data_IF_108324819218
#
_entry.id   IF_108324819218
#
_cell.length_a   1.000
_cell.length_b   1.000
_cell.length_c   1.000
_cell.angle_alpha   90.00
_cell.angle_beta   90.00
_cell.angle_gamma   90.00
#
_symmetry.space_group_name_H-M   'P 1'
#
loop_
_entity.id
_entity.type
_entity.pdbx_description
1 polymer ?
#
# COMPACT_ATOMS: atom_id res chain seq x y z
N UNK A 1 32.01 -24.52 5.23
CA UNK A 1 31.84 -23.11 4.50
C UNK A 1 30.52 -22.18 5.50
N UNK A 2 30.64 -21.06 6.12
CA UNK A 2 29.80 -19.98 6.15
C UNK A 2 28.89 -19.76 5.14
N UNK A 3 27.51 -20.27 5.57
CA UNK A 3 26.65 -20.05 4.32
C UNK A 3 25.78 -18.75 4.88
N UNK A 4 26.48 -17.99 5.92
CA UNK A 4 25.67 -16.68 6.68
C UNK A 4 25.43 -15.94 5.60
N UNK A 5 24.58 -16.26 4.45
CA UNK A 5 24.09 -14.75 3.39
C UNK A 5 23.78 -13.64 4.27
N UNK A 6 24.35 -12.52 4.62
CA UNK A 6 24.55 -10.63 5.00
C UNK A 6 23.44 -10.66 3.90
N UNK A 7 22.08 -10.36 3.91
CA UNK A 7 21.25 -9.56 3.04
C UNK A 7 21.60 -8.42 2.93
N UNK A 8 22.10 -7.95 2.01
CA UNK A 8 21.84 -6.13 1.86
C UNK A 8 20.90 -5.96 2.25
N UNK A 9 21.18 -4.22 3.08
CA UNK A 9 20.16 -3.24 3.56
C UNK A 9 18.84 -2.99 2.34
N UNK A 10 19.32 -3.09 1.14
CA UNK A 10 18.31 -2.94 -0.02
C UNK A 10 17.62 -3.75 -0.37
N UNK A 11 18.24 -5.36 -0.44
CA UNK A 11 17.13 -6.59 -0.59
C UNK A 11 16.65 -6.57 0.66
N UNK A 12 16.82 -6.05 2.01
CA UNK A 12 16.03 -6.67 3.05
C UNK A 12 15.28 -5.48 2.99
N UNK A 13 15.45 -4.14 2.64
CA UNK A 13 14.02 -3.27 2.10
C UNK A 13 13.29 -3.54 0.99
N UNK A 14 13.65 -4.18 -0.32
CA UNK A 14 12.45 -4.74 -1.36
C UNK A 14 11.63 -5.79 -0.80
N UNK A 15 12.71 -6.69 0.00
CA UNK A 15 11.64 -7.95 0.36
C UNK A 15 10.79 -7.62 1.51
N UNK A 16 10.71 -6.62 2.57
CA UNK A 16 10.00 -5.71 3.39
C UNK A 16 8.69 -5.04 2.75
N UNK A 17 9.11 -4.65 1.63
CA UNK A 17 8.14 -3.60 0.79
C UNK A 17 7.03 -4.82 0.02
N UNK A 18 7.81 -6.39 -0.52
CA UNK A 18 7.23 -7.68 -1.23
C UNK A 18 6.10 -7.97 0.18
N UNK A 19 6.53 -8.44 0.82
CA UNK A 19 6.00 -9.09 1.88
C UNK A 19 4.80 -8.28 2.40
N UNK A 20 4.66 -7.12 2.32
CA UNK A 20 3.61 -5.93 2.99
C UNK A 20 3.01 -5.82 1.70
N UNK A 21 2.96 -5.77 0.73
CA UNK A 21 2.35 -5.95 -0.57
C UNK A 21 1.43 -7.06 -0.39
N UNK A 22 2.08 -8.19 -0.27
CA UNK A 22 1.24 -9.28 -0.03
C UNK A 22 0.17 -9.10 0.55
N UNK A 23 0.56 -8.88 2.19
CA UNK A 23 -0.59 -8.80 3.49
C UNK A 23 -1.73 -7.73 3.14
N UNK A 24 -0.97 -6.12 2.44
CA UNK A 24 -2.04 -5.30 1.70
C UNK A 24 -2.47 -5.56 0.85
N UNK A 25 -2.38 -6.81 0.02
CA UNK A 25 -3.70 -7.32 -1.27
C UNK A 25 -4.10 -8.16 -0.35
N UNK A 26 -4.54 -8.74 0.82
CA UNK A 26 -5.03 -9.72 1.47
C UNK A 26 -6.13 -8.51 1.67
N UNK A 27 -5.72 -7.60 2.96
CA UNK A 27 -6.67 -6.66 3.94
C UNK A 27 -7.14 -6.14 2.59
N UNK A 28 -6.83 -5.50 1.01
CA UNK A 28 -7.76 -4.69 0.04
C UNK A 28 -8.79 -5.91 -0.44
N UNK A 29 -8.45 -7.21 -0.72
CA UNK A 29 -9.41 -7.98 -0.86
C UNK A 29 -10.34 -8.39 -0.28
N UNK A 30 -10.54 -8.34 1.23
CA UNK A 30 -11.22 -8.62 2.15
C UNK A 30 -12.08 -7.16 2.25
N UNK A 31 -11.52 -6.10 2.35
CA UNK A 31 -12.49 -4.83 1.92
C UNK A 31 -13.15 -4.47 1.31
N UNK A 32 -12.83 -4.86 0.03
CA UNK A 32 -13.11 -4.89 -1.60
C UNK A 32 -14.65 -6.11 -1.18
N UNK A 33 -14.21 -6.94 -0.91
CA UNK A 33 -15.40 -7.96 -0.42
C UNK A 33 -16.43 -7.64 0.10
N UNK A 34 -15.82 -7.00 1.27
CA UNK A 34 -16.88 -6.68 2.81
C UNK A 34 -17.35 -5.60 1.64
N UNK A 35 -17.30 -4.65 1.22
CA UNK A 35 -17.43 -3.47 0.87
C UNK A 35 -18.78 -3.77 0.25
N UNK A 36 -18.42 -4.32 -1.11
CA UNK A 36 -19.54 -4.88 -1.82
C UNK A 36 -20.43 -5.61 -1.34
N UNK A 37 -20.22 -6.33 -1.34
CA UNK A 37 -21.63 -7.06 -0.12
C UNK A 37 -22.31 -6.55 1.08
N UNK A 38 -22.17 -5.02 1.15
CA UNK A 38 -22.85 -4.04 2.03
C UNK A 38 -23.56 -3.05 0.96
N UNK A 39 -22.42 -2.63 -0.38
CA UNK A 39 -23.28 -1.56 -0.77
C UNK A 39 -23.65 -2.06 -2.30
N UNK A 40 -23.85 -3.58 -2.60
CA UNK A 40 -24.51 -4.33 -4.06
C UNK A 40 -23.62 -3.61 -5.40
N UNK A 41 -22.40 -2.71 -5.05
CA UNK A 41 -21.96 -2.19 -5.94
C UNK A 41 -21.16 -2.91 -6.81
N UNK A 42 -21.63 -2.93 -8.52
CA UNK A 42 -20.91 -3.62 -9.66
C UNK A 42 -19.73 -3.61 -9.67
N UNK A 43 -19.44 -4.37 -10.46
CA UNK A 43 -17.83 -4.70 -10.84
C UNK A 43 -17.60 -3.21 -12.09
N UNK A 44 -17.07 -2.54 -11.18
CA UNK A 44 -16.19 -1.35 -12.12
C UNK A 44 -15.06 -2.28 -12.76
N UNK A 45 -14.84 -1.70 -13.75
CA UNK A 45 -13.76 -2.44 -14.86
C UNK A 45 -12.20 -1.66 -14.11
N UNK A 46 -12.22 -0.95 -13.29
CA UNK A 46 -11.00 -0.47 -13.07
C UNK A 46 -10.59 -0.97 -12.19
N UNK A 47 -11.39 -1.01 -10.14
CA UNK A 47 -11.09 -1.51 -8.92
C UNK A 47 -11.67 -2.87 -9.01
N UNK A 48 -11.27 -4.25 -9.76
CA UNK A 48 -11.07 -5.46 -9.90
C UNK A 48 -10.39 -6.09 -9.20
N UNK A 49 -10.57 -7.63 -9.15
CA UNK A 49 -9.75 -8.01 -8.03
C UNK A 49 -7.84 -8.69 -8.94
N UNK A 50 -7.84 -8.29 -9.82
CA UNK A 50 -6.57 -8.56 -10.40
C UNK A 50 -6.12 -7.17 -10.47
N UNK A 51 -6.49 -5.88 -10.68
CA UNK A 51 -6.06 -4.75 -10.80
C UNK A 51 -5.69 -4.39 -8.84
N UNK A 52 -6.23 -4.76 -7.59
CA UNK A 52 -6.03 -4.69 -6.54
C UNK A 52 -4.89 -5.81 -6.22
N UNK A 53 -4.51 -6.81 -7.11
CA UNK A 53 -3.37 -7.86 -6.76
C UNK A 53 -1.92 -6.74 -7.33
N UNK A 54 -2.26 -6.19 -8.64
CA UNK A 54 -0.99 -6.19 -8.77
C UNK A 54 -0.83 -4.78 -8.86
N UNK A 55 -1.62 -4.02 -8.33
CA UNK A 55 -1.40 -2.84 -7.68
C UNK A 55 -0.63 -2.46 -6.34
N UNK A 56 -1.95 -3.30 -5.74
CA UNK A 56 -1.33 -3.23 -4.08
C UNK A 56 0.37 -3.89 -4.11
N UNK A 57 1.13 -4.91 -4.42
CA UNK A 57 1.96 -5.19 -4.84
C UNK A 57 3.14 -4.51 -5.06
N UNK A 58 3.26 -4.30 -6.13
CA UNK A 58 3.57 -3.42 -7.06
C UNK A 58 3.64 -1.70 -6.22
N UNK A 59 2.83 -1.03 -6.01
CA UNK A 59 3.34 -0.09 -5.14
C UNK A 59 3.89 0.28 -3.70
N UNK A 60 3.59 -1.32 -3.09
CA UNK A 60 3.98 -1.06 -1.96
C UNK A 60 5.24 -1.82 -2.07
N UNK A 61 5.91 -2.92 -2.38
CA UNK A 61 7.25 -3.11 -3.35
C UNK A 61 8.11 -1.61 -3.69
N UNK A 62 7.39 -1.14 -4.32
CA UNK A 62 8.40 0.33 -4.55
C UNK A 62 8.39 1.19 -3.67
N UNK A 63 7.55 1.01 -2.50
CA UNK A 63 7.53 2.42 -1.21
C UNK A 63 8.90 1.70 -0.41
N UNK A 64 8.66 -0.05 -0.44
CA UNK A 64 10.07 0.09 0.11
C UNK A 64 11.35 -0.02 -0.64
N UNK A 65 11.51 0.14 -2.33
CA UNK A 65 12.59 0.44 -2.33
C UNK A 65 12.62 2.37 -2.00
N UNK A 66 11.67 2.97 -1.95
CA UNK A 66 11.74 4.47 -1.53
C UNK A 66 12.52 4.21 -0.38
N UNK A 67 11.98 3.39 0.47
CA UNK A 67 11.93 3.44 2.21
C UNK A 67 13.23 3.39 2.19
N UNK A 68 14.41 2.46 1.58
CA UNK A 68 15.76 2.44 1.74
C UNK A 68 16.20 3.86 0.82
N UNK A 69 15.96 4.60 0.25
CA UNK A 69 16.64 5.65 -0.28
C UNK A 69 16.46 6.64 0.86
N UNK A 70 14.87 6.95 1.45
CA UNK A 70 14.87 8.19 2.53
C UNK A 70 16.26 7.17 3.50
N UNK A 71 15.88 6.28 4.22
CA UNK A 71 17.05 5.93 5.54
C UNK A 71 18.22 5.64 5.44
N UNK A 72 18.55 5.44 4.05
CA UNK A 72 20.58 5.46 3.39
C UNK A 72 21.00 6.50 3.37
N UNK A 73 20.10 7.62 2.87
CA UNK A 73 20.70 8.79 2.00
C UNK A 73 20.32 10.06 2.98
N UNK A 74 19.19 9.67 3.85
CA UNK A 74 18.38 11.44 4.18
C UNK A 74 18.76 10.94 6.47
N UNK A 75 19.38 11.73 6.47
CA UNK A 75 19.45 11.88 8.59
C UNK A 75 18.06 11.68 8.80
N UNK A 76 17.15 10.92 9.36
CA UNK A 76 15.71 10.95 10.13
C UNK A 76 15.00 10.52 8.93
N UNK A 77 15.54 10.06 7.75
CA UNK A 77 15.07 9.59 6.59
C UNK A 77 13.73 8.71 6.32
N UNK A 78 13.55 7.59 7.72
CA UNK A 78 12.02 6.79 8.03
C UNK A 78 11.33 8.08 8.91
N UNK A 79 11.57 8.88 9.45
CA UNK A 79 10.28 9.63 10.18
C UNK A 79 10.06 10.39 9.11
N UNK A 80 10.41 10.83 8.14
CA UNK A 80 10.25 11.84 6.92
C UNK A 80 9.91 11.21 5.68
N UNK A 81 10.13 10.04 5.44
CA UNK A 81 9.29 8.90 4.46
C UNK A 81 7.68 8.46 5.05
N UNK A 82 7.65 8.47 6.85
CA UNK A 82 6.35 8.33 7.04
C UNK A 82 5.63 10.16 6.98
N UNK A 83 5.96 11.14 7.24
CA UNK A 83 5.35 12.26 6.81
C UNK A 83 4.84 12.08 5.36
N UNK A 84 5.94 11.75 4.56
CA UNK A 84 5.45 12.42 2.70
C UNK A 84 4.89 11.20 3.03
N UNK A 85 4.51 10.17 2.94
CA UNK A 85 3.30 9.14 2.72
C UNK A 85 2.04 9.24 3.34
N UNK A 86 2.42 9.72 4.64
CA UNK A 86 0.60 10.08 5.19
C UNK A 86 0.25 11.41 4.32
N UNK A 87 0.91 12.15 4.10
CA UNK A 87 0.61 13.59 2.96
C UNK A 87 -0.07 13.12 2.11
N UNK A 88 0.65 11.93 1.33
CA UNK A 88 0.44 11.38 -0.08
C UNK A 88 -0.69 10.86 -0.08
N UNK A 89 -0.91 9.68 0.79
CA UNK A 89 -2.07 9.30 1.51
C UNK A 89 -3.54 9.77 1.76
N UNK A 90 -3.39 11.03 2.44
CA UNK A 90 -4.38 12.02 2.72
C UNK A 90 -4.73 12.83 1.48
N UNK A 91 -3.87 13.37 0.52
CA UNK A 91 -4.07 13.84 -0.70
C UNK A 91 -4.87 12.49 -1.62
N UNK A 92 -4.14 11.32 -1.90
CA UNK A 92 -5.10 10.86 -2.78
C UNK A 92 -6.36 10.00 -2.12
N UNK A 93 -6.53 9.99 -0.86
CA UNK A 93 -8.10 9.51 -0.38
C UNK A 93 -8.62 11.11 -0.85
N UNK A 94 -8.27 12.09 -0.52
CA UNK A 94 -9.00 13.48 -0.80
C UNK A 94 -9.34 13.09 -2.27
N UNK A 95 -8.78 12.99 -3.23
CA UNK A 95 -9.04 12.80 -5.00
C UNK A 95 -9.88 11.76 -5.01
N UNK A 96 -9.56 10.56 -4.20
CA UNK A 96 -10.69 9.54 -4.49
C UNK A 96 -12.15 10.07 -4.59
N UNK A 97 -12.46 11.38 -3.39
CA UNK A 97 -13.44 10.87 -2.83
C UNK A 97 -14.89 12.10 -3.55
N UNK A 98 -14.03 12.69 -4.63
CA UNK A 98 -13.81 14.01 -5.41
C UNK A 98 -14.06 13.88 -6.97
N UNK A 99 -13.05 12.28 -7.25
CA UNK A 99 -13.09 12.11 -8.61
C UNK A 99 -14.65 11.79 -9.38
N UNK A 100 -14.81 12.85 -10.29
CA UNK A 100 -16.21 12.53 -11.16
C UNK A 100 -15.42 11.27 -11.95
N UNK A 101 -16.10 9.79 -11.63
CA UNK A 101 -16.14 8.89 -12.33
C UNK A 101 -17.74 8.42 -13.12
N UNK A 102 -18.65 8.71 -13.39
CA UNK A 102 -19.89 8.58 -13.94
C UNK A 102 -20.47 9.50 -13.78
N UNK A 103 -21.90 9.43 -14.91
CA UNK A 103 -23.33 10.12 -14.94
C UNK A 103 -23.88 10.17 -13.57
N UNK A 104 -23.94 8.86 -12.83
CA UNK A 104 -24.75 8.83 -11.30
C UNK A 104 -23.83 8.98 -10.50
N UNK A 105 -24.55 9.79 -9.43
CA UNK A 105 -23.89 10.58 -8.88
C UNK A 105 -24.22 9.13 -7.51
N UNK A 106 -24.23 8.37 -7.46
CA UNK A 106 -24.74 7.30 -6.08
C UNK A 106 -23.50 6.45 -6.96
N UNK A 107 -23.38 5.56 -8.12
CA UNK A 107 -22.11 5.12 -8.60
C UNK A 107 -20.69 5.90 -8.49
N UNK A 108 -20.79 7.58 -8.61
CA UNK A 108 -19.42 7.94 -8.13
C UNK A 108 -19.03 8.11 -6.78
N UNK A 109 -19.83 8.04 -5.97
CA UNK A 109 -20.03 8.28 -4.69
C UNK A 109 -19.38 6.71 -3.98
N UNK A 110 -20.05 5.85 -4.29
CA UNK A 110 -19.88 4.27 -3.84
C UNK A 110 -18.00 3.91 -4.90
N UNK A 111 -17.65 4.60 -5.68
CA UNK A 111 -16.09 4.46 -6.39
C UNK A 111 -15.14 4.97 -5.63
N UNK A 112 -15.46 6.21 -5.31
CA UNK A 112 -15.07 7.20 -4.52
C UNK A 112 -14.35 6.88 -3.01
N UNK A 113 -15.43 5.95 -2.25
CA UNK A 113 -15.33 5.11 -1.06
C UNK A 113 -14.53 4.25 -1.04
N UNK A 114 -14.74 3.35 -2.12
CA UNK A 114 -14.25 2.00 -2.36
C UNK A 114 -12.65 2.70 -2.77
N UNK A 115 -12.26 3.04 -3.46
CA UNK A 115 -10.99 3.82 -3.57
C UNK A 115 -10.38 4.25 -2.60
N UNK A 116 -10.80 5.29 -2.00
CA UNK A 116 -10.50 5.96 -0.46
C UNK A 116 -9.69 4.26 0.31
N UNK A 117 -11.04 3.79 0.25
CA UNK A 117 -10.60 2.70 1.57
C UNK A 117 -9.30 1.86 1.25
N UNK A 118 -9.27 1.39 0.27
CA UNK A 118 -8.14 0.82 -0.82
C UNK A 118 -6.73 1.61 -0.71
N UNK A 119 -6.90 2.81 -0.97
CA UNK A 119 -5.88 3.83 -0.78
C UNK A 119 -5.27 4.06 0.59
N UNK A 120 -6.27 4.10 2.15
CA UNK A 120 -5.79 4.07 2.82
C UNK A 120 -5.29 2.86 3.60
N UNK A 121 -5.59 1.34 3.13
CA UNK A 121 -4.84 0.43 3.57
C UNK A 121 -3.64 0.17 2.58
N UNK A 122 -3.35 0.54 1.62
CA UNK A 122 -2.06 0.73 1.10
C UNK A 122 -1.29 1.85 2.12
N UNK A 123 -1.64 3.05 2.29
CA UNK A 123 -1.22 3.60 2.82
C UNK A 123 -0.66 3.19 4.25
N UNK A 124 -1.33 2.85 4.87
CA UNK A 124 -1.35 2.19 6.40
C UNK A 124 0.01 1.21 5.95
N UNK A 125 -0.21 0.22 4.80
CA UNK A 125 0.59 -0.69 4.91
C UNK A 125 2.33 -0.64 5.24
N UNK A 126 2.27 0.86 3.75
CA UNK A 126 3.51 2.00 3.35
C UNK A 126 4.27 2.32 5.02
N UNK A 127 3.16 3.17 5.44
CA UNK A 127 3.81 3.99 6.58
C UNK A 127 4.54 3.00 7.72
N UNK A 128 3.58 2.39 8.24
CA UNK A 128 3.80 1.54 9.29
C UNK A 128 4.26 0.01 9.09
N UNK A 129 4.22 -0.76 8.10
CA UNK A 129 4.25 -2.29 8.56
C UNK A 129 5.51 -2.29 7.39
N UNK A 130 5.78 -1.59 6.23
CA UNK A 130 6.62 -1.18 5.18
C UNK A 130 8.37 -1.22 6.50
N UNK A 131 8.56 0.26 7.13
CA UNK A 131 9.40 0.24 8.03
C UNK A 131 9.66 -0.26 9.23
N UNK A 132 8.58 -0.81 9.65
CA UNK A 132 8.39 -2.12 10.99
C UNK A 132 8.92 -3.52 10.32
N UNK A 133 8.63 -4.15 9.48
CA UNK A 133 9.73 -5.27 8.57
C UNK A 133 11.03 -5.08 8.41
N UNK A 134 11.19 -3.83 7.85
CA UNK A 134 12.85 -3.25 7.59
C UNK A 134 13.94 -3.58 8.91
N UNK A 135 12.73 -2.78 10.01
CA UNK A 135 13.76 -2.80 11.32
C UNK A 135 13.81 -4.03 12.14
N UNK A 136 13.07 -4.85 11.66
CA UNK A 136 12.48 -6.29 13.12
C UNK A 136 13.79 -7.33 12.23
N UNK A 137 14.52 -7.34 12.24
CA UNK A 137 15.61 -8.35 12.24
C UNK A 137 14.80 -10.27 11.94
N UNK A 138 14.39 -10.12 12.91
CA UNK A 138 14.08 -11.79 12.91
C UNK A 138 12.79 -12.24 12.25
N UNK A 139 12.59 -11.89 11.56
CA UNK A 139 11.22 -11.64 10.23
C UNK A 139 11.70 -12.77 9.13
N UNK A 140 13.37 -12.26 8.90
CA UNK A 140 14.07 -12.92 7.69
C UNK A 140 15.19 -13.83 8.64
N UNK A 141 15.77 -14.32 9.51
CA UNK A 141 16.47 -15.10 9.53
C UNK A 141 16.09 -16.25 10.11
#
# INVERSE_FOLDING_TARGET
MNYDYEQTEFSKSVLSGLFAGIFATFANLIFNFAYRAITEYNPSALINVSSIIIISVLVVTISGVLFYFFNHYIKGGSIIFRIVFIALTGIAVYYSLHAPHSGDALAVKQFGELLAGTVLILGAFIVFYVPYLFTHEHVYS
#
